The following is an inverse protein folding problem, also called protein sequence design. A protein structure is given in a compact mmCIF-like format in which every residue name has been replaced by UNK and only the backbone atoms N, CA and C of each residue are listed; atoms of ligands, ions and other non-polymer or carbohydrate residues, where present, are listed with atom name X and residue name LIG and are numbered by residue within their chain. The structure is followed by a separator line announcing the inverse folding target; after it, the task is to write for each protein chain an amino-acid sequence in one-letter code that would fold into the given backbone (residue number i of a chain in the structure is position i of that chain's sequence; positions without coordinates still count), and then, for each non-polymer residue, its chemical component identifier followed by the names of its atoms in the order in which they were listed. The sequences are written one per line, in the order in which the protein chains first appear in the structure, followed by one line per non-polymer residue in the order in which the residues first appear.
data_IF_630062307933
#
_entry.id   IF_630062307933
#
_cell.length_a   1.000
_cell.length_b   1.000
_cell.length_c   1.000
_cell.angle_alpha   90.00
_cell.angle_beta   90.00
_cell.angle_gamma   90.00
#
_symmetry.space_group_name_H-M   'P 1'
#
loop_
_entity.id
_entity.type
_entity.pdbx_description
1 polymer ?
#
# COMPACT_ATOMS: atom_id res chain seq x y z
N UNK A 1 24.47 -14.18 -27.75
CA UNK A 1 24.58 -15.22 -27.44
C UNK A 1 25.66 -15.44 -26.47
N UNK A 2 26.39 -14.93 -26.44
CA UNK A 2 27.89 -15.08 -25.26
C UNK A 2 26.95 -14.88 -23.84
N UNK A 3 26.31 -14.29 -23.34
CA UNK A 3 25.72 -14.35 -22.20
C UNK A 3 24.64 -15.90 -21.62
N UNK A 4 24.17 -16.37 -22.89
CA UNK A 4 23.33 -17.50 -22.26
C UNK A 4 24.61 -18.40 -23.08
N UNK A 5 25.52 -18.98 -23.06
CA UNK A 5 26.60 -19.63 -23.12
C UNK A 5 27.19 -19.66 -21.50
N UNK A 6 27.88 -18.52 -21.37
CA UNK A 6 28.64 -18.44 -20.13
C UNK A 6 26.86 -18.50 -18.98
N UNK A 7 26.17 -18.59 -18.91
CA UNK A 7 24.90 -18.47 -17.47
C UNK A 7 25.09 -20.12 -17.81
N UNK A 8 25.00 -20.77 -18.99
CA UNK A 8 24.90 -22.36 -19.10
C UNK A 8 25.78 -22.94 -18.72
N UNK A 9 27.28 -22.95 -18.95
CA UNK A 9 28.36 -23.06 -18.03
C UNK A 9 28.36 -23.15 -16.70
N UNK A 10 27.65 -21.80 -16.38
CA UNK A 10 27.89 -21.75 -14.65
C UNK A 10 26.86 -22.70 -14.31
N UNK A 11 25.97 -23.04 -14.68
CA UNK A 11 24.81 -24.08 -13.83
C UNK A 11 24.98 -25.11 -14.28
N UNK A 12 26.47 -25.70 -15.53
CA UNK A 12 26.78 -26.57 -15.53
C UNK A 12 27.59 -27.12 -14.61
N UNK A 13 28.54 -26.06 -14.00
CA UNK A 13 29.74 -25.96 -13.07
C UNK A 13 29.14 -26.23 -11.23
N UNK A 14 27.79 -25.58 -11.59
CA UNK A 14 27.50 -25.80 -10.06
C UNK A 14 26.20 -27.34 -10.07
N UNK A 15 25.89 -27.63 -11.06
CA UNK A 15 25.19 -29.50 -11.48
C UNK A 15 26.48 -30.29 -11.15
N UNK A 16 27.68 -29.79 -11.85
CA UNK A 16 28.66 -31.06 -11.66
C UNK A 16 29.46 -30.80 -10.22
N UNK A 17 29.76 -29.67 -9.66
CA UNK A 17 29.44 -29.35 -8.71
C UNK A 17 29.12 -30.38 -7.21
N UNK A 18 27.22 -30.31 -7.59
CA UNK A 18 26.52 -30.80 -6.81
C UNK A 18 26.25 -32.58 -7.50
N UNK A 19 26.80 -32.79 -8.52
CA UNK A 19 27.04 -34.16 -8.65
C UNK A 19 28.27 -34.63 -8.24
N UNK A 20 29.36 -33.95 -8.02
CA UNK A 20 30.55 -34.77 -7.55
C UNK A 20 30.51 -34.54 -6.33
N UNK A 21 29.87 -33.66 -5.35
CA UNK A 21 29.70 -33.20 -3.74
C UNK A 21 28.66 -33.40 -4.07
N UNK A 22 27.49 -34.20 -4.01
CA UNK A 22 26.08 -34.40 -3.73
C UNK A 22 25.75 -33.32 -1.67
N UNK A 23 26.33 -34.17 -1.01
CA UNK A 23 26.75 -32.98 0.24
C UNK A 23 26.83 -31.82 0.72
N UNK A 24 26.46 -30.91 -0.75
CA UNK A 24 27.09 -29.80 -0.37
C UNK A 24 25.66 -29.04 -0.14
N UNK A 25 24.33 -30.22 -0.77
CA UNK A 25 23.09 -29.96 -1.15
C UNK A 25 22.91 -30.14 0.78
N UNK A 26 23.21 -30.65 1.72
CA UNK A 26 23.10 -30.74 2.95
C UNK A 26 23.92 -29.33 3.49
N UNK A 27 24.83 -29.29 3.09
CA UNK A 27 24.92 -27.82 3.45
C UNK A 27 24.69 -26.57 2.96
N UNK A 28 23.95 -26.59 2.48
CA UNK A 28 22.84 -25.24 1.99
C UNK A 28 21.53 -25.46 2.47
N UNK A 29 21.18 -26.83 2.96
CA UNK A 29 19.68 -27.25 3.56
C UNK A 29 20.43 -26.85 5.22
N UNK A 30 21.47 -26.87 6.11
CA UNK A 30 22.05 -26.85 7.35
C UNK A 30 22.06 -25.36 7.40
N UNK A 31 22.56 -24.79 6.38
CA UNK A 31 22.69 -22.93 6.35
C UNK A 31 21.13 -22.36 6.00
N UNK A 32 20.20 -22.79 5.55
CA UNK A 32 18.90 -22.23 5.71
C UNK A 32 18.33 -22.82 6.65
N UNK A 33 18.21 -23.88 7.36
CA UNK A 33 17.89 -24.26 8.68
C UNK A 33 18.66 -23.07 10.06
N UNK A 34 19.64 -23.20 9.76
CA UNK A 34 20.27 -22.36 10.61
C UNK A 34 20.21 -20.60 10.72
N UNK A 35 19.50 -20.35 9.85
CA UNK A 35 19.59 -18.79 9.34
C UNK A 35 18.55 -18.58 9.87
N UNK A 36 18.06 -17.22 10.69
CA UNK A 36 16.71 -16.25 10.74
C UNK A 36 15.96 -16.65 9.95
N UNK A 37 14.71 -16.73 9.45
CA UNK A 37 13.84 -16.61 8.44
C UNK A 37 13.83 -15.09 8.35
N UNK A 38 13.82 -14.50 8.41
CA UNK A 38 14.10 -13.12 8.52
C UNK A 38 14.69 -12.37 7.90
N UNK A 39 15.86 -13.41 7.52
CA UNK A 39 17.34 -13.05 6.51
C UNK A 39 16.36 -13.47 5.12
N UNK A 40 16.19 -14.79 4.99
CA UNK A 40 15.54 -15.04 3.94
C UNK A 40 14.34 -13.91 3.37
N UNK A 41 13.55 -13.28 4.40
CA UNK A 41 12.96 -12.47 3.86
C UNK A 41 13.20 -11.19 3.44
N UNK A 42 14.47 -10.61 3.75
CA UNK A 42 15.01 -9.64 3.45
C UNK A 42 15.78 -9.84 2.13
N UNK A 43 16.31 -11.07 1.61
CA UNK A 43 16.83 -11.69 0.66
C UNK A 43 15.54 -11.97 -0.54
N UNK A 44 14.30 -12.04 -0.02
CA UNK A 44 13.51 -12.28 -0.98
C UNK A 44 12.72 -11.07 -1.33
N UNK A 45 12.38 -9.96 -0.41
CA UNK A 45 12.34 -8.96 -0.31
C UNK A 45 13.34 -8.33 -1.73
N UNK A 46 15.10 -8.06 -1.72
CA UNK A 46 15.66 -7.92 -2.41
C UNK A 46 15.87 -8.20 -3.82
N UNK A 47 15.22 -9.47 -3.64
CA UNK A 47 15.34 -10.71 -5.48
C UNK A 47 14.22 -9.58 -5.98
N UNK A 48 13.01 -9.17 -5.28
CA UNK A 48 11.83 -8.67 -5.46
C UNK A 48 11.79 -6.93 -6.46
N UNK A 49 12.79 -6.41 -5.13
CA UNK A 49 13.05 -4.96 -5.98
C UNK A 49 13.96 -5.06 -6.90
N UNK A 50 15.62 -6.10 -7.25
CA UNK A 50 15.55 -6.47 -8.64
C UNK A 50 14.71 -6.59 -10.13
N UNK A 51 14.12 -8.01 -9.23
CA UNK A 51 12.97 -7.93 -10.56
C UNK A 51 11.93 -6.99 -10.85
N UNK A 52 11.45 -6.00 -10.18
CA UNK A 52 10.49 -4.95 -10.41
C UNK A 52 11.55 -3.77 -10.93
N UNK A 53 12.53 -3.27 -10.76
CA UNK A 53 13.39 -2.55 -11.27
C UNK A 53 14.08 -2.96 -12.62
N UNK A 54 14.39 -3.96 -12.94
CA UNK A 54 14.47 -4.62 -14.25
C UNK A 54 13.53 -4.42 -15.36
N UNK A 55 12.31 -5.02 -14.56
CA UNK A 55 11.13 -5.26 -15.51
C UNK A 55 10.59 -4.02 -15.67
N UNK A 56 10.72 -2.79 -14.81
CA UNK A 56 10.44 -1.08 -15.22
C UNK A 56 11.32 -0.44 -15.64
N UNK A 57 12.51 -1.07 -16.13
CA UNK A 57 13.78 -0.57 -17.07
C UNK A 57 13.06 -1.07 -18.47
N UNK A 58 13.05 -2.48 -18.67
CA UNK A 58 12.96 -3.06 -19.70
C UNK A 58 11.14 -2.63 -20.44
N UNK A 59 10.42 -2.41 -19.55
CA UNK A 59 9.41 -1.52 -20.28
C UNK A 59 8.78 -0.37 -20.68
N UNK A 60 9.74 0.32 -19.77
CA UNK A 60 9.69 1.88 -19.29
C UNK A 60 7.73 1.71 -18.43
N UNK A 61 7.72 0.99 -18.07
CA UNK A 61 6.45 0.15 -17.57
C UNK A 61 5.73 0.71 -16.05
N UNK A 62 5.49 1.12 -14.91
CA UNK A 62 5.20 0.96 -13.84
C UNK A 62 4.23 -0.70 -13.27
N UNK A 63 3.78 -0.97 -14.30
CA UNK A 63 2.93 -2.07 -13.91
C UNK A 63 3.65 -3.22 -13.30
N UNK A 64 4.80 -3.38 -12.91
CA UNK A 64 4.80 -4.41 -12.33
C UNK A 64 5.43 -4.63 -11.07
N UNK A 65 5.05 -3.30 -10.68
CA UNK A 65 4.70 -3.24 -9.14
C UNK A 65 3.46 -3.94 -8.75
N UNK A 66 2.47 -3.19 -9.47
CA UNK A 66 1.04 -3.61 -9.46
C UNK A 66 0.99 -5.07 -9.73
N UNK A 67 1.20 -5.66 -10.41
CA UNK A 67 1.60 -7.24 -10.77
C UNK A 67 1.75 -8.07 -9.93
N UNK A 68 3.11 -7.88 -9.60
CA UNK A 68 3.88 -8.52 -8.30
C UNK A 68 2.85 -8.12 -6.80
N UNK A 69 2.49 -7.14 -6.47
CA UNK A 69 1.71 -6.58 -5.43
C UNK A 69 0.59 -7.61 -4.79
N UNK A 70 -0.24 -8.24 -5.37
CA UNK A 70 -0.93 -10.01 -5.38
C UNK A 70 -0.37 -10.82 -5.22
N UNK A 71 0.96 -11.23 -5.26
CA UNK A 71 1.92 -12.54 -5.76
C UNK A 71 2.35 -12.76 -4.34
N UNK A 72 3.57 -11.21 -3.73
CA UNK A 72 4.52 -11.30 -3.10
C UNK A 72 3.94 -11.90 -1.87
N UNK A 73 2.86 -11.13 -0.96
CA UNK A 73 2.15 -11.61 0.17
C UNK A 73 2.13 -13.07 0.31
N UNK A 74 1.03 -13.91 -0.23
CA UNK A 74 1.29 -15.44 -0.27
C UNK A 74 2.61 -16.23 -0.11
N UNK A 75 3.71 -15.54 -0.96
CA UNK A 75 4.95 -15.95 -1.14
C UNK A 75 6.10 -15.88 -0.13
N UNK A 76 5.72 -14.42 0.55
CA UNK A 76 6.25 -14.27 1.76
C UNK A 76 5.76 -15.16 2.99
N UNK A 77 4.18 -15.28 3.41
CA UNK A 77 3.88 -16.44 4.05
C UNK A 77 4.33 -17.74 3.80
N UNK A 78 4.28 -17.91 2.77
CA UNK A 78 4.86 -19.78 2.37
C UNK A 78 6.17 -19.74 3.20
N UNK A 79 7.35 -18.55 2.48
CA UNK A 79 8.57 -18.83 2.90
C UNK A 79 9.17 -19.19 4.20
N UNK A 80 8.01 -18.70 5.00
CA UNK A 80 8.28 -18.48 7.18
C UNK A 80 7.84 -20.20 6.70
N UNK A 81 6.55 -20.71 6.05
CA UNK A 81 6.06 -21.64 6.84
C UNK A 81 7.17 -23.17 6.30
N UNK A 82 7.44 -22.58 5.07
CA UNK A 82 8.64 -23.85 4.36
C UNK A 82 9.95 -23.76 5.20
N UNK A 83 10.46 -22.91 5.83
CA UNK A 83 11.18 -22.58 6.53
C UNK A 83 11.13 -23.51 7.36
N UNK A 84 9.64 -23.21 8.92
CA UNK A 84 9.45 -24.03 10.04
C UNK A 84 9.48 -25.48 9.82
N UNK A 85 8.54 -26.00 8.28
CA UNK A 85 8.61 -27.22 7.98
C UNK A 85 10.29 -28.01 8.26
N UNK A 86 10.98 -27.28 7.31
CA UNK A 86 12.63 -27.67 7.41
C UNK A 86 13.10 -27.73 9.01
N UNK A 87 12.57 -27.34 9.65
CA UNK A 87 13.58 -26.98 11.22
C UNK A 87 12.64 -28.02 12.25
N UNK A 88 11.54 -27.99 11.88
CA UNK A 88 10.69 -28.58 12.85
C UNK A 88 10.41 -29.39 12.57
N UNK A 89 10.55 -30.44 11.36
CA UNK A 89 9.72 -31.28 10.47
C UNK A 89 8.00 -31.44 10.54
N UNK A 90 7.10 -29.79 10.50
CA UNK A 90 5.77 -30.09 10.76
C UNK A 90 5.54 -28.25 10.45
N UNK A 91 4.45 -28.20 9.80
CA UNK A 91 3.81 -26.89 9.05
C UNK A 91 3.36 -26.50 10.33
N UNK A 92 3.68 -24.95 10.63
CA UNK A 92 2.80 -24.07 11.31
C UNK A 92 1.60 -23.79 11.11
N UNK A 93 0.92 -24.83 11.70
CA UNK A 93 -1.00 -24.25 11.35
C UNK A 93 -1.71 -23.16 11.35
N UNK A 94 -1.15 -22.31 12.36
CA UNK A 94 -1.75 -20.21 11.95
C UNK A 94 -0.86 -20.09 10.90
N UNK A 95 0.35 -20.40 10.46
CA UNK A 95 0.75 -19.88 9.41
C UNK A 95 0.34 -20.67 8.26
N UNK A 96 -0.29 -21.71 8.14
CA UNK A 96 -0.68 -22.61 7.03
C UNK A 96 -2.23 -21.79 6.74
N UNK A 97 -2.58 -21.28 7.77
CA UNK A 97 -4.55 -20.75 7.72
C UNK A 97 -4.48 -19.29 7.61
N UNK A 98 -3.26 -18.53 7.62
CA UNK A 98 -2.56 -17.11 6.92
C UNK A 98 -2.46 -17.02 6.09
N UNK A 99 -1.43 -18.14 5.35
CA UNK A 99 -1.42 -18.19 4.03
C UNK A 99 -2.43 -18.63 3.05
N UNK A 100 -3.43 -19.30 3.42
CA UNK A 100 -4.81 -19.80 2.24
C UNK A 100 -5.33 -18.51 2.71
N UNK A 101 -5.62 -17.67 3.43
CA UNK A 101 -6.55 -16.01 3.48
C UNK A 101 -6.03 -15.16 2.44
N UNK A 102 -4.16 -15.11 2.82
CA UNK A 102 -3.71 -13.96 1.85
C UNK A 102 -3.65 -14.36 1.11
N UNK A 103 -3.64 -15.83 0.49
CA UNK A 103 -3.77 -16.39 -1.18
C UNK A 103 -4.91 -16.06 -1.54
N UNK A 104 -6.50 -16.30 -0.75
CA UNK A 104 -7.76 -16.15 -0.96
C UNK A 104 -7.77 -14.38 -1.78
N UNK A 105 -6.78 -13.23 -0.61
CA UNK A 105 -6.85 -12.36 -1.06
C UNK A 105 -6.15 -11.85 -2.46
N UNK A 106 -4.96 -12.61 -2.25
CA UNK A 106 -4.25 -12.58 -3.96
C UNK A 106 -4.66 -13.02 -5.44
N UNK A 107 -5.24 -14.10 -4.89
CA UNK A 107 -6.45 -14.90 -6.36
C UNK A 107 -7.47 -13.72 -6.86
N UNK A 108 -8.05 -13.05 -5.51
CA UNK A 108 -9.00 -11.92 -6.23
C UNK A 108 -8.58 -10.54 -6.36
N UNK A 109 -7.43 -10.56 -5.86
CA UNK A 109 -6.63 -9.28 -6.38
C UNK A 109 -5.96 -9.10 -8.08
N UNK A 110 -5.41 -10.47 -8.12
CA UNK A 110 -5.22 -10.93 -9.60
C UNK A 110 -6.07 -10.82 -10.95
N UNK A 111 -7.28 -11.11 -10.00
CA UNK A 111 -8.43 -11.69 -11.07
C UNK A 111 -8.97 -10.36 -10.76
N UNK A 112 -9.19 -9.11 -10.31
CA UNK A 112 -9.81 -8.24 -10.61
C UNK A 112 -8.53 -7.50 -11.20
N UNK A 113 -7.09 -7.54 -11.19
CA UNK A 113 -6.09 -6.81 -12.76
C UNK A 113 -6.56 -7.46 -13.39
N UNK A 114 -6.39 -8.64 -13.77
CA UNK A 114 -6.98 -9.49 -14.81
C UNK A 114 -8.22 -9.02 -15.92
N UNK A 115 -9.47 -9.12 -15.21
CA UNK A 115 -10.30 -8.17 -15.90
C UNK A 115 -10.04 -6.77 -15.74
N UNK A 116 -9.17 -6.10 -15.69
CA UNK A 116 -9.14 -4.92 -16.01
C UNK A 116 -7.89 -4.68 -16.87
N UNK A 117 -7.40 -5.78 -17.37
CA UNK A 117 -6.33 -5.53 -18.75
C UNK A 117 -4.93 -5.41 -17.66
N UNK A 118 -4.78 -5.57 -16.97
CA UNK A 118 -3.58 -4.74 -16.26
C UNK A 118 -2.06 -5.97 -16.18
N UNK A 119 -2.44 -7.12 -17.01
CA UNK A 119 -1.39 -7.85 -17.71
C UNK A 119 -1.24 -7.72 -19.00
N UNK A 120 -1.42 -6.96 -19.78
CA UNK A 120 -1.24 -6.59 -21.16
C UNK A 120 -0.26 -5.34 -21.09
N UNK A 121 0.63 -5.57 -22.04
CA UNK A 121 1.93 -4.52 -21.97
C UNK A 121 1.85 -3.62 -22.35
N UNK A 122 1.02 -3.04 -22.74
CA UNK A 122 0.38 -1.48 -22.76
C UNK A 122 -0.54 -1.22 -22.09
N UNK A 123 -1.14 -1.59 -20.93
CA UNK A 123 -1.83 -1.03 -19.82
C UNK A 123 -0.91 -0.82 -18.35
N UNK A 124 -0.86 0.12 -18.37
CA UNK A 124 -0.42 0.93 -16.74
C UNK A 124 -2.03 1.21 -16.09
N UNK A 125 -1.72 1.43 -14.83
CA UNK A 125 -2.37 1.93 -14.03
C UNK A 125 -2.76 3.22 -14.35
N UNK A 126 -3.99 4.31 -14.33
CA UNK A 126 -4.57 5.00 -14.73
C UNK A 126 -3.28 6.36 -13.88
N UNK A 127 -3.17 5.99 -12.79
CA UNK A 127 -2.99 6.90 -11.17
C UNK A 127 -1.59 6.79 -11.81
N UNK A 128 -0.80 5.90 -12.71
CA UNK A 128 0.43 6.56 -13.23
C UNK A 128 0.62 7.46 -14.25
N UNK A 129 -0.11 7.04 -15.14
CA UNK A 129 -0.40 8.01 -16.26
C UNK A 129 -0.61 9.86 -15.97
N UNK A 130 -1.56 9.46 -14.82
CA UNK A 130 -1.91 10.47 -14.05
C UNK A 130 -0.54 11.52 -13.13
N UNK A 131 -0.13 10.94 -12.22
CA UNK A 131 1.15 11.28 -11.97
C UNK A 131 2.17 11.80 -13.02
N UNK A 132 2.45 10.58 -13.64
CA UNK A 132 3.49 11.04 -15.06
C UNK A 132 2.98 12.66 -15.58
N UNK A 133 1.76 12.94 -15.60
CA UNK A 133 1.37 14.41 -16.23
C UNK A 133 1.61 15.48 -15.45
N UNK A 134 1.45 15.31 -14.01
CA UNK A 134 1.31 15.86 -13.23
C UNK A 134 3.52 16.82 -12.99
N UNK A 135 4.08 15.55 -13.06
CA UNK A 135 5.66 15.39 -12.75
C UNK A 135 6.56 15.84 -14.22
N UNK A 136 5.72 15.76 -14.93
CA UNK A 136 6.44 15.74 -16.68
C UNK A 136 7.30 16.71 -16.96
N UNK A 137 7.33 17.65 -16.35
CA UNK A 137 7.97 18.86 -16.37
C UNK A 137 9.26 19.19 -15.67
N UNK A 138 10.13 17.73 -15.02
CA UNK A 138 11.15 17.64 -14.94
C UNK A 138 11.22 16.05 -14.69
N UNK A 139 12.20 15.75 -15.91
CA UNK A 139 12.27 14.41 -15.89
C UNK A 139 13.25 13.28 -14.48
N UNK A 140 13.87 14.20 -14.30
CA UNK A 140 14.19 14.10 -12.82
C UNK A 140 13.70 13.68 -11.51
N UNK A 141 12.83 13.99 -11.00
CA UNK A 141 11.71 14.12 -10.21
C UNK A 141 11.00 13.19 -10.48
N UNK A 142 10.58 12.90 -11.99
CA UNK A 142 9.91 11.25 -12.27
C UNK A 142 10.25 10.20 -12.50
N UNK A 143 11.93 10.30 -12.56
CA UNK A 143 12.75 9.38 -11.94
C UNK A 143 13.03 8.95 -10.64
N UNK A 144 13.10 9.83 -9.84
CA UNK A 144 12.78 9.75 -8.25
C UNK A 144 11.25 8.80 -7.77
N UNK A 145 10.58 9.61 -8.38
CA UNK A 145 9.21 9.14 -8.31
C UNK A 145 9.38 7.20 -8.56
N UNK A 146 9.58 7.37 -10.00
CA UNK A 146 9.89 6.04 -10.13
C UNK A 146 10.86 4.82 -9.26
N UNK A 147 11.87 5.02 -9.05
CA UNK A 147 12.91 4.64 -7.89
C UNK A 147 12.14 4.61 -6.67
N UNK A 148 11.93 5.75 -5.90
CA UNK A 148 11.36 6.10 -4.52
C UNK A 148 10.17 5.40 -4.33
N UNK A 149 9.13 5.65 -4.87
CA UNK A 149 7.73 5.30 -4.72
C UNK A 149 7.75 3.91 -5.43
N UNK A 150 7.29 3.99 -6.57
CA UNK A 150 7.04 2.68 -7.28
C UNK A 150 8.26 1.40 -7.19
N UNK A 151 9.31 1.89 -7.05
CA UNK A 151 10.53 0.46 -6.58
C UNK A 151 11.07 0.50 -5.44
N UNK A 152 10.69 1.35 -4.79
CA UNK A 152 11.10 1.14 -3.27
C UNK A 152 9.89 0.75 -2.01
N UNK A 153 9.41 2.10 -2.12
CA UNK A 153 8.14 2.45 -0.52
C UNK A 153 6.70 1.36 -0.88
N UNK A 154 6.27 0.87 -2.22
CA UNK A 154 5.00 -0.06 -2.39
C UNK A 154 5.42 -1.33 -2.32
N UNK A 155 6.90 -1.77 -2.71
CA UNK A 155 7.34 -3.11 -2.38
C UNK A 155 7.39 -3.25 -1.12
N UNK A 156 8.45 -2.03 -0.29
CA UNK A 156 8.41 -2.26 1.29
C UNK A 156 7.19 -2.15 1.89
N UNK A 157 6.37 -1.83 1.66
CA UNK A 157 5.11 -1.90 2.18
C UNK A 157 4.05 -3.28 1.97
N UNK A 158 4.37 -3.84 1.12
CA UNK A 158 3.66 -4.96 0.52
C UNK A 158 4.39 -5.98 1.65
N UNK A 159 5.58 -5.94 1.63
CA UNK A 159 6.59 -6.74 2.57
C UNK A 159 6.06 -6.76 4.13
N UNK A 160 6.38 -5.24 4.60
CA UNK A 160 6.27 -5.15 5.99
C UNK A 160 4.65 -5.67 6.32
N UNK A 161 3.81 -5.26 5.90
CA UNK A 161 2.52 -5.71 6.64
C UNK A 161 2.19 -7.18 6.54
N UNK A 162 2.77 -8.05 5.60
CA UNK A 162 2.70 -9.76 5.26
C UNK A 162 3.68 -10.10 6.62
N UNK A 163 5.15 -9.52 5.93
CA UNK A 163 6.57 -10.11 6.56
C UNK A 163 6.50 -10.17 8.51
N UNK A 164 5.97 -8.78 9.05
CA UNK A 164 6.04 -8.60 10.01
C UNK A 164 4.93 -9.36 11.10
N UNK A 165 3.73 -9.28 10.96
CA UNK A 165 3.18 -9.80 11.76
C UNK A 165 3.41 -11.84 11.76
N UNK A 166 3.71 -12.05 10.07
CA UNK A 166 3.73 -13.30 10.05
C UNK A 166 5.46 -14.17 10.36
N UNK A 167 6.26 -13.08 10.66
CA UNK A 167 7.69 -13.24 11.83
C UNK A 167 6.85 -13.24 12.95
N UNK A 168 6.43 -12.74 13.53
CA UNK A 168 5.89 -12.97 15.32
C UNK A 168 5.15 -13.93 15.26
N UNK A 169 3.95 -14.39 14.29
CA UNK A 169 3.39 -15.72 14.47
C UNK A 169 4.22 -17.28 14.06
N UNK A 170 5.29 -16.86 13.63
CA UNK A 170 6.59 -18.11 13.21
C UNK A 170 7.98 -18.33 14.46
N UNK A 171 7.59 -17.06 15.41
CA UNK A 171 8.59 -17.06 16.77
C UNK A 171 7.55 -17.50 17.63
N UNK A 172 5.65 -17.83 17.72
CA UNK A 172 5.26 -18.11 18.54
C UNK A 172 4.70 -19.58 18.54
N UNK A 173 3.38 -19.98 19.05
CA UNK A 173 2.89 -21.13 18.94
C UNK A 173 2.22 -21.68 17.92
N UNK A 174 2.33 -22.71 17.21
CA UNK A 174 2.26 -23.35 15.82
C UNK A 174 0.08 -23.49 16.14
N UNK A 175 -0.03 -23.72 17.45
CA UNK A 175 -1.77 -24.43 17.47
C UNK A 175 -2.50 -23.64 17.59
N UNK A 176 -3.00 -23.97 16.71
CA UNK A 176 -4.46 -23.35 15.91
C UNK A 176 -5.71 -22.66 17.77
N UNK A 177 -6.12 -21.72 18.23
CA UNK A 177 -7.26 -21.47 18.98
C UNK A 177 -8.46 -21.27 18.33
N UNK A 178 -9.06 -21.43 19.16
CA UNK A 178 -10.51 -20.65 19.05
C UNK A 178 -10.66 -19.04 17.93
N UNK A 179 -10.17 -18.38 18.54
CA UNK A 179 -9.47 -17.00 18.38
C UNK A 179 -9.46 -17.02 16.48
N UNK A 180 -8.05 -17.83 15.92
CA UNK A 180 -8.21 -18.28 15.03
C UNK A 180 -8.55 -18.17 14.05
N UNK A 181 -9.95 -19.14 14.05
CA UNK A 181 -11.19 -19.82 13.60
C UNK A 181 -12.03 -18.21 13.19
N UNK A 182 -12.37 -17.24 14.39
CA UNK A 182 -13.10 -16.32 14.22
C UNK A 182 -12.43 -15.09 13.65
N UNK A 183 -11.30 -14.70 13.55
CA UNK A 183 -10.46 -14.05 13.01
C UNK A 183 -10.25 -14.36 11.54
N UNK A 184 -10.23 -15.75 11.21
CA UNK A 184 -10.26 -16.14 9.25
C UNK A 184 -11.99 -15.87 8.97
N UNK A 185 -13.20 -16.35 10.09
CA UNK A 185 -14.37 -15.83 9.74
C UNK A 185 -14.43 -13.70 9.14
N UNK A 186 -13.75 -13.25 9.98
CA UNK A 186 -13.98 -11.73 9.88
C UNK A 186 -13.24 -11.65 8.73
N UNK A 187 -11.81 -12.00 8.35
CA UNK A 187 -11.16 -11.92 7.15
C UNK A 187 -11.89 -12.40 6.15
N UNK A 188 -12.22 -13.13 5.88
CA UNK A 188 -12.82 -13.64 4.92
C UNK A 188 -14.62 -12.78 4.35
N UNK A 189 -15.26 -12.27 5.54
CA UNK A 189 -16.32 -11.22 5.74
C UNK A 189 -15.83 -10.44 4.95
N UNK A 190 -14.53 -9.39 5.06
CA UNK A 190 -13.80 -8.41 4.70
C UNK A 190 -13.56 -8.71 3.21
N UNK A 191 -13.01 -10.03 2.65
CA UNK A 191 -12.61 -10.24 1.52
C UNK A 191 -14.01 -10.34 0.47
N UNK A 192 -15.38 -11.17 0.96
CA UNK A 192 -16.26 -10.77 0.30
C UNK A 192 -16.79 -9.41 0.06
N UNK A 193 -16.82 -8.54 1.16
CA UNK A 193 -17.26 -7.10 1.19
C UNK A 193 -16.56 -6.65 0.37
N UNK A 194 -15.20 -6.55 -0.51
CA UNK A 194 -14.53 -6.15 -1.10
C UNK A 194 -14.64 -6.65 -2.77
N UNK A 195 -14.64 -7.77 -2.49
CA UNK A 195 -15.20 -8.50 -3.90
C UNK A 195 -16.82 -7.65 -4.19
N UNK A 196 -17.22 -7.28 -3.36
CA UNK A 196 -18.71 -7.43 -3.80
C UNK A 196 -18.99 -5.61 -4.41
N UNK A 197 -17.92 -4.91 -3.48
CA UNK A 197 -17.69 -3.44 -4.16
C UNK A 197 -16.55 -3.61 -5.46
N UNK A 198 -15.84 -3.96 -5.71
CA UNK A 198 -15.04 -4.16 -6.72
C UNK A 198 -15.96 -5.04 -7.91
N UNK A 199 -16.89 -5.84 -7.90
CA UNK A 199 -17.59 -6.24 -9.34
C UNK A 199 -18.84 -5.33 -9.37
N UNK A 200 -19.25 -4.32 -8.60
CA UNK A 200 -20.17 -3.38 -8.86
C UNK A 200 -19.95 -2.47 -8.83
N UNK A 201 -18.11 -1.69 -8.60
CA UNK A 201 -17.63 -0.68 -9.05
C UNK A 201 -17.43 -1.30 -10.87
N UNK A 202 -16.45 -2.58 -11.26
CA UNK A 202 -16.18 -2.45 -12.42
C UNK A 202 -17.45 -2.95 -13.49
N UNK A 203 -19.03 -3.04 -13.17
CA UNK A 203 -19.88 -3.04 -13.82
C UNK A 203 -20.55 -1.94 -14.31
N UNK A 204 -20.30 -1.37 -13.44
CA UNK A 204 -20.62 0.81 -13.57
C UNK A 204 -19.79 0.84 -14.51
N UNK A 205 -17.97 0.44 -14.59
CA UNK A 205 -17.19 1.15 -15.54
C UNK A 205 -17.77 0.56 -17.06
N UNK A 206 -17.71 -0.97 -16.97
CA UNK A 206 -18.16 -1.48 -18.35
C UNK A 206 -19.58 -0.61 -18.73
N UNK A 207 -20.42 -0.28 -17.88
CA UNK A 207 -21.64 0.10 -18.73
C UNK A 207 -21.66 1.30 -19.31
N UNK A 208 -20.70 1.94 -18.52
CA UNK A 208 -20.36 3.42 -18.65
C UNK A 208 -19.52 3.57 -19.76
N UNK A 209 -18.46 2.49 -20.08
CA UNK A 209 -18.06 2.85 -21.28
C UNK A 209 -18.53 2.20 -22.55
N UNK A 210 -19.30 1.44 -22.50
CA UNK A 210 -20.54 1.20 -23.58
C UNK A 210 -21.82 2.57 -23.97
N UNK A 211 -22.09 2.99 -22.87
CA UNK A 211 -22.82 4.49 -23.08
C UNK A 211 -22.21 5.60 -23.81
N UNK A 212 -21.29 5.72 -23.31
CA UNK A 212 -20.22 6.74 -23.65
C UNK A 212 -19.87 6.59 -25.18
N UNK A 213 -19.76 5.10 -25.83
CA UNK A 213 -19.93 4.88 -27.04
C UNK A 213 -20.68 5.53 -28.16
N UNK A 214 -21.51 4.68 -27.43
CA UNK A 214 -22.98 4.61 -28.00
C UNK A 214 -24.10 6.48 -28.23
N UNK A 215 -22.78 7.40 -28.41
CA UNK A 215 -23.31 8.52 -27.84
C UNK A 215 -25.18 8.98 -27.70
N UNK A 216 -25.57 7.96 -26.70
CA UNK A 216 -26.95 8.08 -25.67
C UNK A 216 -27.12 8.52 -24.61
N UNK A 217 -25.72 9.40 -24.11
CA UNK A 217 -25.66 9.73 -22.95
C UNK A 217 -26.48 11.46 -22.79
N UNK A 218 -26.78 11.91 -23.79
CA UNK A 218 -26.93 13.18 -24.23
C UNK A 218 -28.08 13.78 -23.41
N UNK A 219 -29.25 12.97 -22.66
CA UNK A 219 -30.27 14.03 -22.47
C UNK A 219 -31.43 12.97 -20.74
N UNK A 220 -29.95 12.52 -19.73
CA UNK A 220 -31.09 12.01 -18.44
C UNK A 220 -30.12 13.11 -17.06
N UNK A 221 -30.38 13.68 -16.65
CA UNK A 221 -29.96 14.31 -15.37
C UNK A 221 -30.59 13.55 -14.48
N UNK A 222 -29.63 13.03 -13.15
CA UNK A 222 -29.72 12.50 -12.28
C UNK A 222 -29.88 11.05 -12.49
N UNK A 223 -29.55 10.00 -13.07
CA UNK A 223 -28.79 8.77 -12.86
C UNK A 223 -27.07 8.85 -12.51
N UNK A 224 -27.16 7.79 -12.13
CA UNK A 224 -25.59 7.07 -11.66
C UNK A 224 -24.48 7.56 -12.84
N UNK A 225 -24.99 7.08 -14.22
CA UNK A 225 -24.00 7.19 -15.30
C UNK A 225 -24.03 8.66 -15.82
N UNK A 226 -24.90 9.91 -15.41
CA UNK A 226 -25.11 10.69 -15.74
C UNK A 226 -24.20 11.74 -14.74
N UNK A 227 -24.01 11.59 -13.49
CA UNK A 227 -23.14 11.67 -12.46
C UNK A 227 -21.77 11.50 -12.77
N UNK A 228 -21.40 10.54 -13.61
CA UNK A 228 -20.11 9.67 -14.04
C UNK A 228 -19.63 9.45 -12.86
N UNK A 229 -20.48 8.73 -11.55
CA UNK A 229 -19.54 7.66 -10.82
C UNK A 229 -20.50 6.93 -9.98
N UNK A 230 -20.47 5.50 -9.29
CA UNK A 230 -21.08 4.80 -8.66
C UNK A 230 -21.89 5.45 -7.78
N UNK A 231 -23.24 5.20 -7.36
CA UNK A 231 -23.39 6.33 -6.24
C UNK A 231 -25.02 5.22 -5.47
N UNK A 232 -24.97 3.67 -5.95
CA UNK A 232 -25.54 2.54 -5.56
C UNK A 232 -24.84 1.60 -5.03
N UNK A 233 -25.52 0.39 -4.45
CA UNK A 233 -24.92 -0.76 -3.95
C UNK A 233 -24.22 -0.34 -2.87
N UNK A 234 -23.03 -0.86 -2.50
CA UNK A 234 -21.91 -0.65 -1.01
C UNK A 234 -21.77 1.24 -1.32
N UNK A 235 -21.93 1.63 -2.20
CA UNK A 235 -21.29 2.61 -2.85
C UNK A 235 -22.39 4.00 -1.76
N UNK A 236 -23.11 3.84 -1.74
CA UNK A 236 -24.24 4.28 -0.99
C UNK A 236 -24.10 4.31 0.49
N UNK A 237 -23.25 3.97 0.86
CA UNK A 237 -22.71 3.88 2.08
C UNK A 237 -21.48 4.19 2.72
N UNK A 238 -20.36 4.32 1.32
CA UNK A 238 -19.03 4.61 1.90
C UNK A 238 -18.73 4.87 0.02
N UNK A 239 -17.55 5.85 0.29
CA UNK A 239 -17.49 6.44 -1.02
C UNK A 239 -16.04 5.34 -1.30
N UNK A 240 -15.29 4.76 -0.94
CA UNK A 240 -14.45 3.66 -0.98
C UNK A 240 -14.57 2.18 -0.14
N UNK A 241 -16.04 2.09 -0.53
CA UNK A 241 -15.89 0.10 0.40
C UNK A 241 -15.25 -0.72 0.11
N UNK A 242 -14.27 -0.46 -0.75
CA UNK A 242 -13.46 -1.55 -1.02
C UNK A 242 -12.13 -1.38 0.06
N UNK A 243 -11.69 0.09 -0.07
CA UNK A 243 -10.90 0.26 1.12
C UNK A 243 -10.74 -0.29 2.23
N UNK A 244 -12.27 -0.22 3.03
CA UNK A 244 -12.75 -0.25 3.96
C UNK A 244 -12.54 -2.05 4.26
N UNK A 245 -12.93 -3.18 3.26
CA UNK A 245 -12.54 -4.47 3.04
C UNK A 245 -10.74 -5.11 3.24
N UNK A 246 -10.77 -4.45 2.10
CA UNK A 246 -8.90 -4.34 1.73
C UNK A 246 -8.45 -4.08 3.65
N UNK A 247 -8.52 -2.81 3.91
CA UNK A 247 -8.18 -2.31 5.82
C UNK A 247 -8.28 -3.26 6.50
N UNK A 248 -9.83 -3.94 6.23
CA UNK A 248 -9.94 -4.49 6.92
C UNK A 248 -8.94 -6.15 7.32
N UNK A 249 -8.96 -6.83 6.54
CA UNK A 249 -8.25 -7.89 5.62
C UNK A 249 -6.97 -7.45 6.49
N UNK A 250 -5.90 -6.69 5.82
CA UNK A 250 -5.09 -6.55 6.48
C UNK A 250 -4.88 -6.07 7.75
N UNK A 251 -5.87 -5.60 8.81
CA UNK A 251 -5.95 -5.40 10.02
C UNK A 251 -6.03 -7.04 10.84
N UNK A 252 -6.67 -7.92 10.21
CA UNK A 252 -7.35 -9.05 10.30
C UNK A 252 -5.82 -9.72 10.79
N UNK A 253 -4.75 -9.61 9.57
CA UNK A 253 -3.08 -10.24 9.31
C UNK A 253 -2.55 -9.77 10.39
N UNK A 254 -2.44 -8.65 10.85
CA UNK A 254 -2.30 -8.35 12.40
C UNK A 254 -2.54 -9.17 13.45
N UNK A 255 -4.16 -8.79 13.64
CA UNK A 255 -4.30 -9.75 14.71
C UNK A 255 -3.84 -11.03 15.02
N UNK A 256 -3.71 -11.75 13.71
CA UNK A 256 -3.00 -13.18 14.12
C UNK A 256 -2.23 -13.33 14.55
N UNK A 257 -1.05 -12.18 14.88
CA UNK A 257 -0.18 -12.33 15.37
C UNK A 257 -1.02 -11.62 16.91
N UNK A 258 -1.06 -11.27 17.12
CA UNK A 258 -1.56 -10.57 18.37
C UNK A 258 -2.27 -12.17 19.08
N UNK A 259 -3.54 -13.00 18.45
CA UNK A 259 -3.46 -14.46 18.72
C UNK A 259 -2.15 -14.63 19.58
N UNK A 260 -1.12 -14.84 18.69
CA UNK A 260 -0.06 -15.73 19.32
C UNK A 260 0.49 -15.66 20.31
N UNK A 261 1.07 -13.92 20.44
CA UNK A 261 1.70 -13.25 21.25
C UNK A 261 1.57 -12.07 22.28
N UNK A 262 -0.17 -11.39 21.90
CA UNK A 262 -0.54 -10.24 22.44
C UNK A 262 -0.45 -9.07 21.70
N UNK A 263 -0.20 -8.31 21.85
CA UNK A 263 -0.99 -7.09 21.25
C UNK A 263 1.54 -6.53 20.91
N UNK A 264 1.45 -6.26 19.74
CA UNK A 264 2.95 -6.63 19.55
C UNK A 264 3.44 -5.39 18.46
N UNK A 265 4.53 -5.36 17.68
CA UNK A 265 5.11 -4.20 16.81
C UNK A 265 5.20 -4.58 15.60
N UNK A 266 4.69 -5.76 15.35
CA UNK A 266 4.35 -5.86 13.84
C UNK A 266 2.77 -5.27 13.36
N UNK A 267 2.07 -4.53 14.47
CA UNK A 267 1.28 -3.19 13.86
C UNK A 267 2.02 -2.23 13.35
N UNK A 268 3.23 -1.91 13.41
CA UNK A 268 3.96 -0.96 12.21
C UNK A 268 3.76 -1.43 11.04
N UNK A 269 3.69 -2.58 10.70
CA UNK A 269 3.50 -3.06 9.61
C UNK A 269 1.92 -2.65 8.85
N UNK A 270 0.88 -3.06 9.54
CA UNK A 270 -0.65 -2.49 8.87
C UNK A 270 -0.73 -0.61 9.31
N UNK A 271 0.05 -0.28 10.20
CA UNK A 271 -0.04 1.69 10.32
C UNK A 271 0.97 1.94 8.95
N UNK A 272 1.88 1.20 8.71
CA UNK A 272 2.20 1.72 7.29
C UNK A 272 1.36 1.62 6.21
N UNK A 273 0.97 0.21 5.81
CA UNK A 273 -0.09 0.32 5.13
C UNK A 273 -1.49 1.07 5.03
N UNK A 274 -1.89 1.73 6.59
CA UNK A 274 -2.65 2.95 6.12
C UNK A 274 -2.19 3.74 6.02
N UNK A 275 -0.89 4.60 5.92
CA UNK A 275 -0.27 5.58 5.52
C UNK A 275 -0.31 5.29 3.82
N UNK A 276 -0.14 4.27 3.28
CA UNK A 276 -0.54 3.94 2.13
C UNK A 276 -1.78 4.61 1.76
N UNK A 277 -2.84 3.93 1.55
CA UNK A 277 -4.16 3.82 1.79
C UNK A 277 -4.55 5.23 1.60
N UNK A 278 -4.51 5.64 2.74
CA UNK A 278 -4.59 7.19 2.98
C UNK A 278 -4.41 8.09 1.91
N UNK A 279 -3.13 8.31 1.76
CA UNK A 279 -2.42 9.22 0.44
C UNK A 279 -3.34 8.54 -0.94
N UNK A 280 -3.34 6.81 -0.86
CA UNK A 280 -3.93 6.56 -2.32
C UNK A 280 -5.87 7.38 -2.18
N UNK A 281 -6.31 7.08 -1.10
CA UNK A 281 -7.30 7.64 -0.96
C UNK A 281 -7.83 9.17 -1.46
N UNK A 282 -6.87 9.97 -1.08
CA UNK A 282 -6.44 11.34 -1.46
C UNK A 282 -6.30 11.57 -2.50
N UNK A 283 -5.12 10.90 -3.34
CA UNK A 283 -5.14 11.16 -4.64
C UNK A 283 -6.68 10.58 -5.19
N UNK A 284 -7.36 9.68 -5.30
CA UNK A 284 -8.55 9.15 -6.03
C UNK A 284 -9.23 9.83 -6.04
N UNK A 285 -9.60 10.36 -4.38
CA UNK A 285 -11.00 11.78 -4.63
C UNK A 285 -10.57 13.30 -4.81
N UNK A 286 -9.24 13.48 -4.77
CA UNK A 286 -9.11 14.66 -6.07
C UNK A 286 -9.11 14.77 -7.36
N UNK A 287 -8.85 13.57 -7.60
CA UNK A 287 -8.60 13.44 -9.49
C UNK A 287 -10.30 13.56 -9.36
N UNK A 288 -11.00 12.70 -8.77
CA UNK A 288 -12.31 12.25 -8.86
C UNK A 288 -13.26 13.66 -8.79
N UNK A 289 -12.75 14.56 -7.54
CA UNK A 289 -13.72 15.89 -7.81
C UNK A 289 -13.33 16.67 -8.61
N UNK A 290 -12.00 16.67 -9.50
CA UNK A 290 -11.74 17.70 -10.50
C UNK A 290 -12.52 16.88 -11.75
N UNK A 291 -12.31 15.69 -11.72
CA UNK A 291 -13.26 15.07 -13.43
C UNK A 291 -14.82 15.49 -12.83
N UNK A 292 -15.51 15.38 -11.94
CA UNK A 292 -17.19 15.27 -11.64
C UNK A 292 -17.73 16.29 -10.85
N UNK A 293 -17.64 17.16 -11.74
CA UNK A 293 -18.65 18.52 -10.98
C UNK A 293 -19.89 18.23 -8.89
N UNK A 294 -20.59 16.75 -9.60
CA UNK A 294 -21.19 16.65 -8.77
C UNK A 294 -20.95 15.77 -7.32
N UNK A 295 -20.08 15.34 -7.57
CA UNK A 295 -18.65 14.66 -6.68
C UNK A 295 -18.91 15.27 -4.95
N UNK A 296 -18.32 16.49 -5.37
CA UNK A 296 -18.71 17.21 -3.97
C UNK A 296 -20.04 17.18 -3.22
N UNK A 297 -20.99 17.01 -3.65
CA UNK A 297 -22.17 16.99 -3.17
C UNK A 297 -22.49 15.90 -2.57
N UNK A 298 -22.01 14.79 -3.30
CA UNK A 298 -21.88 13.15 -3.07
C UNK A 298 -20.96 12.86 -2.05
N UNK A 299 -19.82 13.23 -2.18
CA UNK A 299 -18.84 13.25 -1.01
C UNK A 299 -19.23 13.64 0.66
N UNK A 300 -19.73 15.06 0.59
CA UNK A 300 -20.24 15.62 1.75
C UNK A 300 -21.43 14.55 2.57
N UNK A 301 -22.42 13.69 1.83
CA UNK A 301 -23.37 12.93 2.29
C UNK A 301 -22.66 11.90 3.10
N UNK A 302 -21.44 11.26 2.49
CA UNK A 302 -20.94 10.21 3.14
C UNK A 302 -19.57 9.65 3.55
N UNK A 303 -19.32 8.62 4.19
CA UNK A 303 -17.43 9.03 4.61
C UNK A 303 -17.17 8.23 3.86
N UNK A 304 -15.30 8.58 3.57
CA UNK A 304 -14.45 7.81 2.85
C UNK A 304 -14.31 6.49 2.54
N UNK A 305 -14.10 5.71 4.02
CA UNK A 305 -13.97 4.78 4.08
C UNK A 305 -14.86 3.60 4.95
N UNK A 306 -15.31 3.79 5.68
CA UNK A 306 -16.24 3.37 6.93
C UNK A 306 -17.62 3.61 6.48
N UNK A 307 -18.23 2.22 6.16
CA UNK A 307 -19.76 1.89 5.90
C UNK A 307 -21.10 3.05 6.94
N UNK A 308 -21.49 3.50 6.51
CA UNK A 308 -22.69 4.05 7.13
C UNK A 308 -23.54 4.90 6.49
N UNK A 309 -25.29 4.99 6.74
CA UNK A 309 -25.79 5.84 6.22
C UNK A 309 -25.78 7.40 5.96
N UNK A 310 -25.81 7.53 4.93
CA UNK A 310 -25.58 8.67 4.38
C UNK A 310 -26.13 9.50 5.74
N UNK A 311 -25.60 11.02 5.60
CA UNK A 311 -26.41 12.08 6.16
C UNK A 311 -26.62 12.71 5.50
N UNK A 312 -28.26 13.15 5.98
CA UNK A 312 -29.60 13.94 4.98
C UNK A 312 -28.70 14.91 4.74
N UNK A 313 -27.98 16.06 6.02
CA UNK A 313 -27.58 17.15 6.42
C UNK A 313 -26.47 17.55 5.84
N UNK A 314 -26.06 16.93 5.46
CA UNK A 314 -24.38 17.18 5.06
C UNK A 314 -24.37 18.41 3.59
N UNK A 315 -23.86 19.29 3.64
CA UNK A 315 -23.54 20.02 2.64
C UNK A 315 -22.35 19.42 1.69
N UNK A 316 -21.94 20.44 0.61
CA UNK A 316 -20.87 20.10 -0.12
C UNK A 316 -19.64 20.11 0.76
N UNK A 317 -18.96 19.26 0.34
CA UNK A 317 -17.15 18.86 0.67
C UNK A 317 -16.42 19.96 0.01
N UNK A 318 -16.14 21.22 0.39
CA UNK A 318 -15.07 22.24 0.18
C UNK A 318 -13.96 21.03 0.68
N UNK A 319 -13.50 20.30 -0.61
CA UNK A 319 -12.33 19.46 -0.29
C UNK A 319 -11.16 21.36 -0.44
N UNK A 320 -10.45 21.31 0.69
CA UNK A 320 -9.32 22.54 0.47
C UNK A 320 -9.14 22.77 -0.24
N UNK A 321 -9.55 23.95 -1.67
CA UNK A 321 -9.02 24.34 -2.80
C UNK A 321 -7.79 25.00 -2.70
N UNK A 322 -6.76 24.97 -1.61
CA UNK A 322 -5.51 25.15 -1.50
C UNK A 322 -4.30 24.69 -2.09
N UNK A 323 -5.28 23.75 -2.29
CA UNK A 323 -4.37 22.40 -3.10
C UNK A 323 -4.41 22.46 -4.47
N UNK A 324 -5.05 22.54 -5.35
CA UNK A 324 -5.62 22.99 -6.83
C UNK A 324 -5.07 23.87 -7.60
N UNK A 325 -5.45 25.21 -6.97
CA UNK A 325 -5.16 26.21 -7.39
C UNK A 325 -4.08 27.33 -7.39
N UNK A 326 -3.30 26.58 -5.66
CA UNK A 326 -1.95 26.54 -5.92
C UNK A 326 -1.03 25.78 -5.69
N UNK A 327 -1.56 24.41 -6.19
CA UNK A 327 -0.46 23.53 -6.70
C UNK A 327 0.25 23.95 -7.78
N UNK A 328 -0.83 24.53 -8.69
CA UNK A 328 0.24 25.21 -10.19
C UNK A 328 0.76 26.01 -9.85
N UNK A 329 0.72 26.86 -8.66
CA UNK A 329 1.20 28.02 -8.81
C UNK A 329 2.30 28.38 -7.34
N UNK A 330 2.45 27.12 -6.79
CA UNK A 330 2.99 26.91 -5.94
C UNK A 330 4.24 25.94 -5.90
N UNK A 331 3.83 25.25 -6.93
CA UNK A 331 5.01 24.36 -7.45
C UNK A 331 6.03 24.62 -8.42
N UNK A 332 5.33 26.02 -9.20
CA UNK A 332 6.25 26.66 -10.20
C UNK A 332 7.35 27.52 -9.19
N UNK A 333 7.00 27.70 -8.11
CA UNK A 333 7.63 28.36 -7.24
C UNK A 333 8.76 27.53 -6.52
N UNK A 334 8.16 26.51 -5.85
CA UNK A 334 8.77 25.26 -4.98
C UNK A 334 10.01 24.59 -5.40
N UNK A 335 9.84 24.08 -6.64
CA UNK A 335 9.94 23.48 -7.80
C UNK A 335 10.98 23.87 -8.15
N UNK A 336 11.37 24.77 -8.02
CA UNK A 336 12.85 25.31 -9.13
C UNK A 336 13.91 25.96 -7.83
N UNK A 337 13.80 25.63 -6.40
CA UNK A 337 14.77 25.13 -5.27
C UNK A 337 14.63 23.78 -4.88
N UNK A 338 16.13 23.74 -4.46
CA UNK A 338 16.74 22.47 -4.71
C UNK A 338 16.51 21.42 -3.72
N UNK A 339 15.26 20.83 -3.58
CA UNK A 339 14.28 20.24 -2.26
C UNK A 339 13.95 19.35 -2.90
N UNK A 340 13.55 18.52 -4.32
CA UNK A 340 13.21 17.78 -5.07
C UNK A 340 13.44 15.90 -3.83
N UNK A 341 14.77 15.86 -3.60
CA UNK A 341 14.62 14.83 -2.19
C UNK A 341 14.17 15.09 -0.91
N UNK A 342 13.54 16.03 -0.32
CA UNK A 342 12.74 15.81 0.71
C UNK A 342 10.91 15.98 0.75
N UNK A 343 10.76 16.17 -0.40
CA UNK A 343 9.11 15.60 -1.09
C UNK A 343 9.20 14.38 -0.90
N UNK A 344 10.12 13.53 -1.39
CA UNK A 344 9.69 12.24 -1.84
C UNK A 344 9.93 11.14 0.11
N UNK A 345 10.93 11.95 0.62
CA UNK A 345 11.04 11.47 2.00
C UNK A 345 9.87 11.69 3.38
N UNK A 346 8.97 13.40 2.69
CA UNK A 346 8.28 13.89 3.42
C UNK A 346 6.77 12.93 2.96
N UNK A 347 6.62 12.51 1.82
CA UNK A 347 5.38 11.69 1.34
C UNK A 347 5.34 10.64 2.27
N UNK A 348 6.35 10.21 2.68
CA UNK A 348 6.42 8.98 3.13
C UNK A 348 5.98 9.21 5.10
N UNK A 349 6.02 10.87 5.38
CA UNK A 349 6.14 10.98 6.56
C UNK A 349 4.70 12.17 7.17
N UNK A 350 4.05 11.81 6.30
CA UNK A 350 2.29 12.59 6.58
C UNK A 350 1.40 12.03 7.81
N UNK A 351 2.11 12.25 8.98
CA UNK A 351 1.06 12.52 10.09
C UNK A 351 0.26 13.50 10.62
N UNK A 352 -0.98 12.86 11.08
CA UNK A 352 -2.24 13.87 11.09
C UNK A 352 -2.50 13.70 12.66
N UNK A 353 -3.08 15.08 13.10
CA UNK A 353 -3.75 14.83 14.08
C UNK A 353 -5.64 15.76 14.38
N UNK A 354 -5.68 14.99 15.21
CA UNK A 354 -7.61 15.40 15.07
C UNK A 354 -7.54 16.71 15.87
N UNK A 355 -8.01 18.10 14.93
CA UNK A 355 -8.59 18.67 16.23
C UNK A 355 -10.08 19.12 16.03
N UNK A 356 -10.56 19.46 17.12
CA UNK A 356 -12.16 19.27 17.51
C UNK A 356 -12.33 21.15 17.82
N UNK A 357 -13.27 22.02 16.76
CA UNK A 357 -13.62 22.48 17.03
C UNK A 357 -15.23 22.96 16.59
N UNK A 358 -16.05 23.21 17.59
CA UNK A 358 -17.03 23.17 17.80
C UNK A 358 -18.29 23.07 16.75
N UNK A 359 -17.77 23.83 15.62
CA UNK A 359 -18.57 23.90 14.17
C UNK A 359 -18.24 23.61 12.96
N UNK A 360 -16.91 22.97 13.18
CA UNK A 360 -15.86 22.44 11.63
C UNK A 360 -15.03 21.31 11.74
N UNK A 361 -14.87 20.32 11.46
CA UNK A 361 -13.85 19.49 10.95
C UNK A 361 -12.98 20.49 10.08
N UNK A 362 -11.87 20.58 11.22
CA UNK A 362 -10.77 21.25 9.92
C UNK A 362 -9.60 20.03 10.50
N UNK A 363 -9.29 19.72 9.23
CA UNK A 363 -7.77 19.14 8.83
C UNK A 363 -6.91 20.04 8.21
N UNK A 364 -5.98 20.20 9.44
CA UNK A 364 -4.70 20.44 9.04
C UNK A 364 -3.89 19.96 8.38
N UNK A 365 -3.17 19.85 7.43
CA UNK A 365 -2.38 19.19 6.72
C UNK A 365 -0.83 19.84 7.43
N UNK A 366 -0.17 19.64 8.76
CA UNK A 366 0.86 19.97 8.89
C UNK A 366 2.11 19.23 8.06
N UNK A 367 2.68 20.52 6.85
CA UNK A 367 4.27 20.10 6.88
C UNK A 367 4.59 20.18 7.56
N UNK A 368 5.65 19.34 7.37
CA UNK A 368 6.83 19.32 8.51
C UNK A 368 8.15 20.84 8.24
N UNK A 369 7.40 21.22 6.72
CA UNK A 369 7.99 22.96 7.08
C UNK A 369 6.97 23.67 6.57
N UNK A 370 5.72 24.20 7.42
CA UNK A 370 5.10 25.32 7.96
C UNK A 370 6.26 26.33 8.30
N UNK A 371 5.47 27.24 7.13
CA UNK A 371 7.05 28.83 7.84
C UNK A 371 6.77 29.35 9.70
N UNK A 372 5.89 28.75 10.15
CA UNK A 372 5.47 29.37 11.40
C UNK A 372 7.12 27.94 12.56
N UNK A 373 7.45 28.52 12.40
CA UNK A 373 8.94 27.44 13.15
C UNK A 373 8.33 26.92 14.52
N UNK A 374 7.56 27.50 15.21
CA UNK A 374 7.45 27.43 16.90
C UNK A 374 6.90 26.43 17.26
N UNK A 375 6.33 25.15 16.18
CA UNK A 375 5.65 24.07 16.28
C UNK A 375 5.74 22.47 16.18
N UNK A 376 6.58 22.39 15.45
CA UNK A 376 7.10 21.19 15.32
C UNK A 376 7.50 20.17 16.27
N UNK A 377 8.63 20.23 16.85
CA UNK A 377 9.60 19.64 18.14
C UNK A 377 8.41 19.23 19.58
N UNK A 378 7.34 20.38 19.69
CA UNK A 378 6.12 20.29 20.24
C UNK A 378 5.49 18.90 20.11
N UNK A 379 4.92 19.23 19.05
CA UNK A 379 3.87 18.26 19.02
C UNK A 379 4.10 16.91 18.30
N UNK A 380 6.09 16.66 17.91
CA UNK A 380 6.53 15.25 17.87
C UNK A 380 6.58 14.47 18.67
N UNK A 381 7.02 15.64 19.89
CA UNK A 381 6.75 15.10 21.48
C UNK A 381 5.65 14.64 22.00
N UNK A 382 4.73 15.21 21.74
CA UNK A 382 3.06 14.98 22.17
C UNK A 382 2.73 13.52 21.41
N UNK A 383 3.23 13.46 20.20
CA UNK A 383 2.95 12.43 19.23
C UNK A 383 3.79 10.84 19.66
N UNK A 384 5.06 11.14 20.39
CA UNK A 384 5.97 10.14 20.55
C UNK A 384 5.63 9.70 21.72
N UNK A 385 4.97 10.72 22.97
CA UNK A 385 4.41 10.15 24.28
C UNK A 385 3.06 9.40 24.04
N UNK A 386 2.61 10.06 22.89
CA UNK A 386 1.25 9.09 23.05
C UNK A 386 1.05 7.66 22.30
N UNK A 387 2.25 7.28 22.03
CA UNK A 387 2.83 5.94 21.46
C UNK A 387 4.04 5.21 22.62
N UNK A 388 3.92 5.60 23.65
CA UNK A 388 5.22 5.32 24.57
C UNK A 388 6.35 5.02 23.53
N UNK A 389 7.42 5.82 22.79
CA UNK A 389 8.23 5.67 22.04
C UNK A 389 8.99 6.70 22.89
N UNK A 390 9.31 6.49 24.15
CA UNK A 390 9.56 7.71 24.95
C UNK A 390 11.10 7.96 24.51
N UNK A 391 12.04 6.57 24.56
CA UNK A 391 13.27 6.61 24.51
C UNK A 391 13.58 7.43 22.53
N UNK A 392 13.08 7.26 22.48
CA UNK A 392 13.95 7.77 20.81
C UNK A 392 13.12 9.30 20.61
N UNK A 393 12.87 10.07 21.87
CA UNK A 393 12.35 11.34 21.59
C UNK A 393 13.87 12.68 22.01
N UNK A 394 15.28 11.96 22.58
CA UNK A 394 16.13 13.04 23.02
C UNK A 394 16.76 12.72 21.39
N UNK A 395 16.84 11.69 20.73
CA UNK A 395 17.52 11.79 19.59
C UNK A 395 17.04 12.17 18.01
N UNK A 396 15.98 12.09 18.27
CA UNK A 396 15.22 13.21 17.30
C UNK A 396 14.95 14.70 17.49
N UNK A 397 15.36 15.50 18.84
CA UNK A 397 15.47 16.27 19.06
C UNK A 397 17.05 16.79 18.81
N UNK A 398 17.68 16.39 19.19
CA UNK A 398 19.46 16.44 18.58
C UNK A 398 19.46 16.84 17.09
N UNK A 399 18.91 15.89 16.89
CA UNK A 399 18.83 15.66 15.09
C UNK A 399 18.39 16.68 14.43
N UNK A 400 17.41 17.55 15.06
CA UNK A 400 16.37 18.63 14.78
C UNK A 400 17.44 20.18 14.83
N UNK A 401 17.78 20.02 16.45
CA UNK A 401 18.73 21.10 16.58
C UNK A 401 20.12 20.88 15.81
N UNK A 402 20.77 20.03 15.64
CA UNK A 402 22.51 20.65 14.92
C UNK A 402 21.43 20.51 13.08
N UNK A 403 20.11 20.03 12.51
CA UNK A 403 20.25 20.89 11.48
C UNK A 403 19.52 22.93 11.53
N UNK A 404 19.80 23.24 12.81
CA UNK A 404 19.45 24.62 12.97
C UNK A 404 21.12 25.57 12.62
N UNK A 405 21.60 24.70 13.31
CA UNK A 405 23.22 25.39 13.29
C UNK A 405 23.51 25.68 11.92
N UNK A 406 23.31 24.44 10.84
CA UNK A 406 23.79 24.56 9.61
C UNK A 406 22.41 25.15 8.88
N UNK A 407 21.61 25.69 8.97
CA UNK A 407 20.77 26.60 8.41
C UNK A 407 21.12 28.21 8.77
N UNK A 408 21.69 28.88 9.79
CA UNK A 408 22.16 30.36 10.09
C UNK A 408 23.37 30.36 9.38
#
# INVERSE_FOLDING_TARGET
MQGFFAYSEYLRVVGATLCSQPWYVLKVVSVFKATDPLYLQLLAFIMALVIIHYRQRKHDSLSSVDQLWSILPPFYVLLYNVHYYTTHGAVHQRLLLLLLLVTAWGVRLTYNLYTKAGYNKEHEDYRWQQLRGIWFSNQLVWEIIKIGLAGFYLPLTNWLQCTLPAYVIYRGESKLQSADFVLALIHLLFLAFEAVADHQMFTFQHIKKVKLRSREFSNITGDTFTDGFLQSGLYKYSRHPNYFGEIGQWFTVFLFSCVSVGFNWSVLGFLNFCVLFYQSLYFTEFYTYCKYPQWKYYAGKLNPVFPRPPNPKAKEIRIHTVAAKDMSARAKGYFLDKNAFYFVVSFSMYLFYYYKNEHQYVCVAVHPFTRKKENLSKKLTKFLSFLKFQSLIPFLVQYLNRNESAAK
#
